data_IF_510145303853
#
_entry.id   IF_510145303853
#
_cell.length_a   1.000
_cell.length_b   1.000
_cell.length_c   1.000
_cell.angle_alpha   90.00
_cell.angle_beta   90.00
_cell.angle_gamma   90.00
#
_symmetry.space_group_name_H-M   'P 1'
#
loop_
_entity.id
_entity.type
_entity.pdbx_description
1 polymer ?
#
# COMPACT_ATOMS: atom_id res chain seq x y z
N UNK A 1 8.73 38.01 -23.78
CA UNK A 1 9.54 37.11 -23.09
C UNK A 1 10.41 36.20 -23.76
N UNK A 2 11.78 36.20 -23.18
CA UNK A 2 12.83 35.40 -23.75
C UNK A 2 12.63 34.18 -24.12
N UNK A 3 12.00 33.15 -25.43
CA UNK A 3 12.05 32.09 -25.93
C UNK A 3 13.82 31.90 -25.98
N UNK A 4 14.10 30.63 -25.58
CA UNK A 4 15.32 29.87 -25.33
C UNK A 4 14.79 28.88 -26.36
N UNK A 5 15.82 28.78 -27.61
CA UNK A 5 15.59 27.71 -28.47
C UNK A 5 16.21 26.48 -28.08
N UNK A 6 16.60 25.42 -28.59
CA UNK A 6 16.98 24.24 -28.77
C UNK A 6 17.20 23.37 -29.83
N UNK A 7 18.46 22.99 -30.33
CA UNK A 7 18.68 22.44 -31.59
C UNK A 7 19.26 20.38 -31.52
N UNK A 8 18.30 19.67 -31.88
CA UNK A 8 18.22 18.43 -31.77
C UNK A 8 17.95 17.50 -33.32
N UNK A 9 19.36 17.30 -33.59
CA UNK A 9 18.98 16.56 -35.07
C UNK A 9 19.34 17.41 -36.05
N UNK A 10 19.24 19.12 -36.14
CA UNK A 10 19.42 19.68 -37.28
C UNK A 10 18.59 19.98 -37.37
N UNK A 11 17.21 20.03 -36.07
CA UNK A 11 15.82 20.82 -36.16
C UNK A 11 16.02 21.75 -34.88
N UNK A 12 15.59 22.81 -35.29
CA UNK A 12 15.79 23.86 -33.98
C UNK A 12 14.09 23.66 -33.56
N UNK A 13 14.00 23.73 -32.27
CA UNK A 13 12.92 23.99 -31.22
C UNK A 13 12.62 24.98 -30.37
N UNK A 14 11.66 24.84 -30.17
CA UNK A 14 11.12 26.43 -29.58
C UNK A 14 10.49 25.59 -27.68
N UNK A 15 11.51 26.28 -27.10
CA UNK A 15 11.57 25.80 -25.31
C UNK A 15 10.16 26.54 -25.02
N UNK A 16 9.28 25.95 -25.08
CA UNK A 16 7.83 26.32 -23.91
C UNK A 16 7.69 26.20 -22.38
N UNK A 17 7.89 26.54 -21.75
CA UNK A 17 8.48 26.45 -20.25
C UNK A 17 7.05 25.07 -19.84
N UNK A 18 7.08 24.25 -19.80
CA UNK A 18 6.34 23.12 -18.67
C UNK A 18 5.55 24.19 -18.09
N UNK A 19 4.48 24.13 -17.98
CA UNK A 19 3.67 24.62 -16.76
C UNK A 19 2.68 24.06 -15.78
N UNK A 20 3.13 22.32 -16.31
CA UNK A 20 2.95 21.48 -15.05
C UNK A 20 3.78 21.45 -14.12
N UNK A 21 3.63 22.37 -13.32
CA UNK A 21 3.73 21.40 -12.03
C UNK A 21 3.63 20.30 -11.89
N UNK A 22 3.94 19.16 -11.45
CA UNK A 22 3.13 17.81 -10.63
C UNK A 22 2.14 18.77 -9.85
N UNK A 23 0.65 18.30 -10.55
CA UNK A 23 -0.09 19.25 -9.01
C UNK A 23 0.26 18.63 -8.09
N UNK A 24 0.18 20.06 -7.04
CA UNK A 24 -0.17 19.79 -5.89
C UNK A 24 -1.24 18.58 -5.64
N UNK A 25 -0.91 17.92 -4.30
CA UNK A 25 -1.74 16.92 -3.66
C UNK A 25 -3.39 17.40 -3.91
N UNK A 26 -4.06 18.18 -3.92
CA UNK A 26 -5.02 18.94 -3.95
C UNK A 26 -5.59 19.20 -5.12
N UNK A 27 -4.74 19.25 -6.09
CA UNK A 27 -5.37 19.54 -7.58
C UNK A 27 -5.47 18.19 -7.43
N UNK A 28 -4.88 17.18 -7.60
CA UNK A 28 -5.27 16.00 -8.15
C UNK A 28 -6.53 15.03 -7.53
N UNK A 29 -6.29 15.16 -6.45
CA UNK A 29 -7.40 14.89 -5.49
C UNK A 29 -9.15 15.67 -5.99
N UNK A 30 -8.83 16.08 -6.60
CA UNK A 30 -10.54 16.94 -7.49
C UNK A 30 -11.24 16.17 -8.70
N UNK A 31 -9.63 15.04 -8.61
CA UNK A 31 -10.52 14.44 -10.13
C UNK A 31 -9.68 12.44 -10.38
N UNK A 32 -9.63 12.41 -9.18
CA UNK A 32 -9.21 10.87 -9.47
C UNK A 32 -10.49 10.25 -8.34
N UNK A 33 -11.11 9.14 -8.49
CA UNK A 33 -11.74 8.94 -7.34
C UNK A 33 -11.36 7.31 -7.18
N UNK A 34 -10.15 7.49 -6.30
CA UNK A 34 -9.70 6.05 -6.31
C UNK A 34 -10.54 5.48 -4.94
N UNK A 35 -10.40 6.63 -4.10
CA UNK A 35 -11.37 6.36 -2.45
C UNK A 35 -10.20 6.89 -1.50
N UNK A 36 -9.56 7.03 -1.99
CA UNK A 36 -8.31 8.03 -0.74
C UNK A 36 -8.54 9.41 -0.80
N UNK A 37 -9.20 9.98 -1.90
CA UNK A 37 -9.35 11.35 -2.00
C UNK A 37 -10.36 11.61 -1.05
N UNK A 38 -10.05 13.35 -0.16
CA UNK A 38 -10.64 13.96 0.59
C UNK A 38 -12.12 14.37 -0.16
N UNK A 39 -13.27 13.93 0.62
CA UNK A 39 -14.76 14.26 0.21
C UNK A 39 -14.73 15.52 0.33
N UNK A 40 -15.95 16.27 0.13
CA UNK A 40 -16.54 17.30 0.38
C UNK A 40 -16.87 17.93 1.97
N UNK A 41 -16.88 19.05 2.38
CA UNK A 41 -17.27 19.06 3.65
C UNK A 41 -18.37 19.23 3.87
N UNK A 42 -18.90 17.79 4.86
CA UNK A 42 -20.53 17.46 4.83
C UNK A 42 -21.04 15.45 4.31
N UNK A 43 -19.84 15.52 3.72
CA UNK A 43 -19.51 13.80 3.29
C UNK A 43 -19.45 13.25 3.94
N UNK A 44 -19.59 11.57 3.87
CA UNK A 44 -18.96 10.69 4.76
C UNK A 44 -17.86 10.02 4.48
N UNK A 45 -17.40 9.61 5.33
CA UNK A 45 -15.79 8.70 5.03
C UNK A 45 -15.68 7.92 6.24
N UNK A 46 -14.73 6.91 5.75
CA UNK A 46 -15.11 5.85 6.60
C UNK A 46 -13.34 5.39 7.08
N UNK A 47 -13.06 4.92 8.23
CA UNK A 47 -11.50 4.71 8.78
C UNK A 47 -11.70 3.61 10.07
N UNK A 48 -10.40 3.03 10.33
CA UNK A 48 -10.34 2.05 11.31
C UNK A 48 -10.17 2.63 12.46
N UNK A 49 -11.20 2.28 13.30
CA UNK A 49 -11.24 2.45 14.88
C UNK A 49 -10.07 2.07 15.56
N UNK A 50 -9.68 3.02 16.79
CA UNK A 50 -8.34 2.98 17.20
C UNK A 50 -8.43 2.09 18.34
N UNK A 51 -9.53 1.62 18.80
CA UNK A 51 -10.17 0.56 19.50
C UNK A 51 -9.79 -0.88 19.29
N UNK A 52 -10.44 -1.14 18.06
CA UNK A 52 -10.80 -2.17 17.58
C UNK A 52 -10.96 -2.20 15.99
N UNK A 53 -10.27 -3.49 14.99
CA UNK A 53 -10.26 -3.39 13.93
C UNK A 53 -11.38 -3.60 12.94
N UNK A 54 -12.44 -2.55 13.40
CA UNK A 54 -13.82 -2.57 13.28
C UNK A 54 -14.01 -0.76 11.97
N UNK A 55 -14.46 -1.02 11.48
CA UNK A 55 -14.96 0.01 10.33
C UNK A 55 -15.99 1.31 11.21
N UNK A 56 -15.36 2.15 11.02
CA UNK A 56 -16.22 3.43 11.57
C UNK A 56 -17.08 4.44 10.76
N UNK A 57 -17.86 5.10 10.35
CA UNK A 57 -18.34 5.94 9.48
C UNK A 57 -18.72 7.54 10.32
N UNK A 58 -18.10 8.49 9.43
CA UNK A 58 -18.12 9.93 10.15
C UNK A 58 -18.67 10.67 9.11
N UNK A 59 -18.72 11.90 9.14
CA UNK A 59 -19.24 12.88 8.31
C UNK A 59 -17.92 13.78 8.29
N UNK A 60 -17.22 14.42 7.41
CA UNK A 60 -16.15 15.88 7.05
C UNK A 60 -16.79 16.65 7.53
N UNK A 61 -16.33 17.08 8.64
CA UNK A 61 -16.81 19.03 9.23
C UNK A 61 -14.99 19.69 9.16
N UNK A 62 -14.78 19.19 8.41
CA UNK A 62 -12.96 19.65 8.53
C UNK A 62 -12.35 20.18 9.81
N UNK A 63 -12.74 19.19 10.73
CA UNK A 63 -12.32 19.21 12.13
C UNK A 63 -11.51 18.50 12.42
N UNK A 64 -10.84 18.83 13.57
CA UNK A 64 -9.44 18.11 14.26
C UNK A 64 -9.32 16.63 13.72
N UNK A 65 -10.72 15.86 14.32
CA UNK A 65 -10.52 14.37 14.02
C UNK A 65 -10.28 14.26 12.65
N UNK A 66 -11.13 14.48 12.06
CA UNK A 66 -11.13 14.79 10.20
C UNK A 66 -9.86 14.98 9.18
N UNK A 67 -9.51 15.96 9.65
CA UNK A 67 -7.71 16.44 9.30
C UNK A 67 -6.98 15.16 10.05
N UNK A 68 -7.05 14.94 11.23
CA UNK A 68 -6.10 13.76 11.37
C UNK A 68 -6.12 12.25 10.79
N UNK A 69 -7.30 11.70 10.88
CA UNK A 69 -7.62 11.01 10.10
C UNK A 69 -6.87 10.64 8.59
N UNK A 70 -7.70 11.84 7.77
CA UNK A 70 -7.19 12.41 6.75
C UNK A 70 -5.33 12.15 6.70
N UNK A 71 -4.96 13.00 7.02
CA UNK A 71 -3.23 13.23 7.57
C UNK A 71 -2.92 12.15 7.99
N UNK A 72 -3.56 11.20 8.22
CA UNK A 72 -2.80 9.90 9.02
C UNK A 72 -2.61 8.92 7.49
N UNK A 73 -3.53 8.92 6.67
CA UNK A 73 -3.67 8.37 5.37
C UNK A 73 -5.01 7.28 6.02
N UNK A 74 -5.66 7.20 7.01
CA UNK A 74 -6.70 6.30 7.18
C UNK A 74 -8.01 6.91 7.01
N UNK A 75 -8.22 7.80 5.65
CA UNK A 75 -9.83 8.59 5.53
C UNK A 75 -10.10 7.71 3.91
N UNK A 76 -11.00 7.36 4.08
CA UNK A 76 -11.76 6.16 2.66
C UNK A 76 -12.95 6.91 2.16
N UNK A 77 -13.48 7.19 1.35
CA UNK A 77 -14.85 7.52 0.96
C UNK A 77 -15.77 6.28 0.44
N UNK A 78 -14.78 5.65 0.21
CA UNK A 78 -15.46 4.18 -0.24
C UNK A 78 -15.76 3.20 0.86
N UNK A 79 -16.38 2.71 1.35
CA UNK A 79 -16.70 2.08 2.25
C UNK A 79 -16.21 0.61 1.99
N UNK A 80 -16.28 -0.06 1.00
CA UNK A 80 -15.48 -1.27 0.50
C UNK A 80 -13.78 -1.62 0.16
N UNK A 81 -13.70 -0.13 0.09
CA UNK A 81 -11.92 -0.10 -0.12
C UNK A 81 -11.41 0.17 1.23
N UNK A 82 -12.35 0.78 2.48
CA UNK A 82 -11.88 0.69 3.67
C UNK A 82 -11.67 -0.59 4.44
N UNK A 83 -12.97 -1.40 3.73
CA UNK A 83 -12.54 -2.94 5.13
C UNK A 83 -11.24 -3.69 3.94
N UNK A 84 -11.47 -3.62 2.72
CA UNK A 84 -10.01 -4.26 2.60
C UNK A 84 -8.80 -4.16 2.77
N UNK A 85 -8.99 -2.32 2.76
CA UNK A 85 -7.72 -2.37 3.48
C UNK A 85 -7.23 -2.60 4.83
N UNK A 86 -8.28 -1.90 5.83
CA UNK A 86 -8.46 -2.69 6.98
C UNK A 86 -7.96 -4.07 7.21
N UNK A 87 -8.33 -5.36 6.70
CA UNK A 87 -8.26 -6.62 6.65
C UNK A 87 -6.93 -6.83 5.74
N UNK A 88 -6.41 -5.77 4.59
CA UNK A 88 -4.92 -6.35 4.71
C UNK A 88 -3.99 -5.94 5.17
N UNK A 89 -4.57 -4.56 6.36
CA UNK A 89 -3.23 -4.02 6.97
C UNK A 89 -3.11 -5.26 8.37
N UNK A 90 -4.30 -5.85 8.78
CA UNK A 90 -4.73 -6.66 9.72
C UNK A 90 -3.63 -7.97 9.53
N UNK A 91 -3.67 -8.07 8.06
CA UNK A 91 -3.18 -9.57 7.69
C UNK A 91 -1.42 -9.14 8.10
N UNK A 92 -0.97 -8.33 7.47
CA UNK A 92 0.65 -7.62 7.53
C UNK A 92 0.61 -7.68 8.93
N UNK A 93 0.30 -6.58 9.95
CA UNK A 93 1.06 -6.99 11.34
C UNK A 93 0.36 -8.22 11.49
N UNK A 94 -0.56 -9.02 11.60
CA UNK A 94 -0.28 -10.59 12.20
C UNK A 94 1.08 -11.29 11.47
N UNK A 95 1.47 -11.20 10.11
CA UNK A 95 2.50 -11.24 9.77
C UNK A 95 3.69 -11.47 10.32
N UNK A 96 4.41 -9.95 10.33
CA UNK A 96 4.73 -9.37 11.13
C UNK A 96 4.96 -9.91 12.41
N UNK A 97 4.08 -9.72 13.35
CA UNK A 97 4.44 -10.28 14.66
C UNK A 97 4.08 -11.27 14.79
N UNK A 98 3.86 -12.55 13.98
CA UNK A 98 4.12 -14.49 13.58
C UNK A 98 5.80 -14.12 13.47
N UNK A 99 6.37 -13.54 12.50
CA UNK A 99 7.53 -13.87 12.31
C UNK A 99 8.59 -13.39 13.08
N UNK A 100 8.13 -12.46 13.86
CA UNK A 100 8.87 -11.87 15.01
C UNK A 100 8.66 -12.62 16.38
N UNK A 101 7.62 -12.85 16.67
CA UNK A 101 7.40 -14.05 18.04
C UNK A 101 8.01 -15.34 17.38
N UNK A 102 8.62 -16.10 16.46
CA UNK A 102 8.76 -17.28 15.90
C UNK A 102 10.07 -17.32 15.60
N UNK A 103 10.40 -16.57 15.12
CA UNK A 103 11.93 -16.41 14.40
C UNK A 103 12.85 -17.03 15.39
N UNK A 104 13.74 -18.15 14.45
CA UNK A 104 15.10 -18.92 15.65
C UNK A 104 16.26 -17.81 15.39
N UNK A 105 16.31 -16.80 14.72
CA UNK A 105 17.69 -15.85 13.92
C UNK A 105 17.44 -14.59 14.04
N UNK A 106 18.50 -14.00 13.90
CA UNK A 106 18.54 -12.40 13.31
C UNK A 106 18.36 -12.62 12.13
N UNK A 107 17.32 -11.67 11.60
CA UNK A 107 17.38 -11.22 9.89
C UNK A 107 18.89 -10.11 10.23
N UNK A 108 19.72 -10.65 9.49
CA UNK A 108 20.58 -9.42 9.02
C UNK A 108 20.54 -9.62 7.71
N UNK A 109 20.55 -7.94 7.31
CA UNK A 109 20.51 -7.80 5.74
C UNK A 109 22.16 -7.44 4.98
N UNK A 110 22.75 -7.08 6.42
CA UNK A 110 24.06 -7.03 5.36
C UNK A 110 25.17 -7.93 5.50
N UNK A 111 24.31 -9.60 5.99
CA UNK A 111 24.76 -10.82 5.88
C UNK A 111 24.14 -11.05 4.56
N UNK A 112 24.60 -11.05 3.33
CA UNK A 112 24.50 -11.78 2.02
C UNK A 112 24.54 -13.42 1.97
N UNK A 113 24.67 -13.93 2.70
CA UNK A 113 25.28 -14.93 2.90
C UNK A 113 24.10 -15.99 3.47
N UNK A 114 23.15 -15.45 4.62
CA UNK A 114 22.44 -16.04 5.06
C UNK A 114 21.11 -15.80 3.75
N UNK A 115 19.77 -16.92 4.21
CA UNK A 115 18.69 -16.72 3.12
C UNK A 115 17.68 -16.52 3.98
N UNK A 116 16.61 -15.16 3.58
CA UNK A 116 15.39 -14.54 4.21
C UNK A 116 13.95 -15.11 3.24
N UNK A 117 13.13 -15.54 3.73
CA UNK A 117 12.17 -15.91 2.96
C UNK A 117 11.18 -15.02 3.14
N UNK A 118 9.91 -14.91 2.23
CA UNK A 118 8.84 -14.07 1.85
C UNK A 118 7.94 -15.14 1.35
N UNK A 119 6.78 -14.65 1.45
CA UNK A 119 5.34 -15.25 0.63
C UNK A 119 5.21 -14.63 -0.14
N UNK A 120 5.06 -15.32 -1.37
CA UNK A 120 4.46 -14.48 -2.37
C UNK A 120 3.36 -15.28 -2.89
N UNK A 121 2.70 -14.87 -4.20
CA UNK A 121 1.66 -15.73 -4.96
C UNK A 121 2.10 -15.93 -6.48
N UNK A 122 2.01 -16.76 -6.80
CA UNK A 122 2.02 -17.35 -8.73
C UNK A 122 1.21 -17.47 -8.96
N UNK A 123 1.01 -16.42 -9.81
CA UNK A 123 -0.65 -16.26 -11.29
C UNK A 123 -0.27 -17.44 -11.83
N UNK A 124 0.71 -17.45 -12.34
CA UNK A 124 0.86 -18.94 -12.91
C UNK A 124 -0.09 -20.27 -12.35
N UNK A 125 0.52 -20.73 -10.91
CA UNK A 125 -0.21 -21.69 -11.22
C UNK A 125 -1.07 -21.61 -9.84
N UNK A 126 -1.62 -20.04 -9.51
CA UNK A 126 -2.55 -19.92 -8.97
C UNK A 126 -2.35 -20.16 -7.80
N UNK A 127 -1.51 -20.12 -6.34
CA UNK A 127 -1.16 -20.51 -5.30
C UNK A 127 0.20 -19.73 -4.61
N UNK A 128 -0.17 -20.10 -3.66
CA UNK A 128 1.20 -19.18 -2.49
C UNK A 128 2.53 -20.24 -2.78
N UNK A 129 3.44 -19.46 -2.19
CA UNK A 129 4.95 -19.64 -3.00
C UNK A 129 5.59 -18.86 -1.65
N UNK A 130 6.63 -20.05 -1.29
CA UNK A 130 7.82 -18.87 -0.68
C UNK A 130 9.02 -18.57 -1.23
N UNK A 131 9.00 -17.36 -1.28
CA UNK A 131 10.62 -16.68 -2.05
C UNK A 131 11.85 -16.91 -1.35
N UNK A 132 12.73 -17.37 -1.96
CA UNK A 132 14.10 -17.02 -1.17
C UNK A 132 15.06 -15.65 -1.59
N UNK A 133 15.14 -15.17 -0.81
CA UNK A 133 16.16 -13.70 -0.77
C UNK A 133 17.66 -13.80 -0.04
N UNK A 134 18.44 -13.40 -0.60
CA UNK A 134 20.07 -12.90 -0.10
C UNK A 134 20.52 -11.86 0.04
N UNK A 135 19.99 -10.96 -0.97
CA UNK A 135 20.96 -9.56 -1.33
C UNK A 135 19.80 -8.33 -1.08
N UNK A 136 18.25 -8.66 -1.78
CA UNK A 136 17.70 -7.67 -1.50
C UNK A 136 16.28 -7.68 -0.49
N UNK A 137 16.03 -6.03 -0.17
CA UNK A 137 14.90 -6.39 0.57
C UNK A 137 14.11 -5.76 -0.07
N UNK A 138 12.97 -6.15 -0.49
CA UNK A 138 11.46 -5.36 -0.79
C UNK A 138 11.13 -4.83 0.28
N UNK A 139 10.27 -3.13 -0.25
CA UNK A 139 9.67 -2.56 0.49
C UNK A 139 8.15 -3.13 0.83
N UNK A 140 7.57 -3.29 2.07
CA UNK A 140 6.13 -3.77 2.01
C UNK A 140 6.18 -5.32 2.40
N UNK A 141 7.04 -6.48 2.25
CA UNK A 141 7.24 -7.44 2.28
C UNK A 141 7.36 -8.12 3.87
N UNK A 142 7.03 -9.01 4.29
CA UNK A 142 7.67 -9.77 5.52
C UNK A 142 8.29 -10.95 5.34
N UNK A 143 9.28 -10.58 6.24
CA UNK A 143 10.45 -11.61 6.32
C UNK A 143 10.65 -12.77 7.18
N UNK A 144 10.58 -13.90 6.94
CA UNK A 144 11.44 -15.18 8.02
C UNK A 144 12.67 -15.44 7.62
N UNK A 145 13.30 -15.74 8.88
CA UNK A 145 14.46 -16.28 8.69
C UNK A 145 14.66 -17.70 8.30
N UNK A 146 13.84 -18.65 8.44
CA UNK A 146 14.08 -19.93 8.07
C UNK A 146 12.27 -20.47 6.97
N UNK A 147 12.64 -21.09 5.99
CA UNK A 147 11.87 -21.85 5.00
C UNK A 147 10.40 -22.18 6.03
N UNK A 148 11.15 -23.06 7.01
CA UNK A 148 9.54 -23.61 7.92
C UNK A 148 8.80 -22.77 8.21
N UNK A 149 9.45 -22.07 9.03
CA UNK A 149 8.42 -20.58 9.74
C UNK A 149 8.40 -19.97 8.32
N UNK A 150 8.26 -19.75 7.26
CA UNK A 150 7.86 -19.27 6.01
C UNK A 150 6.30 -19.78 5.33
N UNK A 151 6.53 -21.24 5.55
CA UNK A 151 5.53 -21.78 5.58
C UNK A 151 4.39 -21.84 6.26
N UNK A 152 4.99 -22.31 7.58
CA UNK A 152 3.88 -22.14 8.77
C UNK A 152 3.04 -20.95 8.58
N UNK A 153 3.55 -19.90 8.51
CA UNK A 153 3.04 -18.71 8.20
C UNK A 153 1.94 -18.75 7.07
N UNK A 154 2.54 -18.99 5.62
CA UNK A 154 1.49 -19.18 4.66
C UNK A 154 0.61 -20.62 5.40
N UNK A 155 0.74 -21.38 5.86
CA UNK A 155 -0.71 -22.16 5.99
C UNK A 155 -1.17 -21.47 7.00
N UNK A 156 -1.01 -20.64 8.16
CA UNK A 156 -1.74 -19.91 9.27
C UNK A 156 -2.75 -18.99 9.06
N UNK A 157 -2.14 -18.54 8.09
CA UNK A 157 -2.70 -17.26 7.30
C UNK A 157 -2.98 -17.55 6.15
N UNK A 158 -3.31 -18.60 5.63
CA UNK A 158 -3.81 -18.94 3.77
C UNK A 158 -5.04 -18.34 3.63
N UNK A 159 -6.13 -18.85 3.98
CA UNK A 159 -7.37 -17.57 3.52
C UNK A 159 -6.74 -16.46 3.80
N UNK A 160 -6.90 -15.28 4.25
CA UNK A 160 -6.33 -14.46 4.45
C UNK A 160 -5.31 -13.64 3.03
N UNK A 161 -4.21 -14.92 2.99
CA UNK A 161 -3.43 -14.73 2.43
C UNK A 161 -3.83 -14.45 0.74
N UNK A 162 -4.70 -15.61 0.51
CA UNK A 162 -5.40 -15.99 -0.95
C UNK A 162 -5.83 -14.64 -1.46
N UNK A 163 -7.14 -14.66 -0.21
CA UNK A 163 -8.02 -12.98 -0.48
C UNK A 163 -6.73 -11.69 -0.67
N UNK A 164 -6.07 -11.94 0.07
CA UNK A 164 -5.23 -10.76 -0.03
C UNK A 164 -4.63 -10.65 -2.16
N UNK A 165 -4.46 -11.81 -2.33
CA UNK A 165 -3.71 -11.82 -3.91
C UNK A 165 -4.95 -12.04 -5.30
N UNK A 166 -6.04 -12.74 -5.03
CA UNK A 166 -7.06 -12.63 -5.30
C UNK A 166 -8.10 -12.04 -5.63
N UNK A 167 -8.68 -11.57 -4.39
CA UNK A 167 -10.32 -10.48 -4.48
C UNK A 167 -9.69 -9.29 -3.81
N UNK A 168 -8.41 -8.59 -3.39
CA UNK A 168 -8.20 -7.54 -2.76
C UNK A 168 -8.02 -6.37 -3.92
N UNK A 169 -8.75 -5.60 -3.38
CA UNK A 169 -8.79 -4.05 -4.49
C UNK A 169 -8.01 -2.89 -4.14
N UNK A 170 -7.43 -1.88 -4.44
CA UNK A 170 -6.76 -0.90 -3.68
C UNK A 170 -6.77 0.24 -3.99
N UNK A 171 -7.81 0.20 -5.06
CA UNK A 171 -8.88 1.49 -5.23
C UNK A 171 -10.66 1.16 -4.93
N UNK A 172 -10.96 2.15 -5.04
CA UNK A 172 -12.60 1.96 -5.42
C UNK A 172 -13.20 1.56 -6.74
N UNK A 173 -13.79 1.11 -6.80
CA UNK A 173 -14.48 0.61 -8.34
C UNK A 173 -15.12 1.92 -8.90
N UNK A 174 -14.53 2.24 -10.21
CA UNK A 174 -15.18 3.36 -10.99
C UNK A 174 -16.94 2.91 -11.06
N UNK A 175 -17.44 3.71 -11.13
CA UNK A 175 -18.87 3.95 -11.28
C UNK A 175 -19.17 4.59 -12.37
#
# INVERSE_FOLDING_TARGET
>A
MNLKEITIDGNVYDLVPRKEAIPSENTILNSKNTGYERGREGEQYFFESNCYPTLEMYYDWREKMDNRVFNNAGYYTDEKLAMANIRADRLLRQLRRFSAMHRQNKIDWADCNSFKFSIGFDYEYQDLQVNRWSQCRYFGEVYFDTMELAEQAMVNFRDDLMWYFTEYKDTATFK
#
